data_IF_926811159297
#
_entry.id   IF_926811159297
#
_cell.length_a   1.000
_cell.length_b   1.000
_cell.length_c   1.000
_cell.angle_alpha   90.00
_cell.angle_beta   90.00
_cell.angle_gamma   90.00
#
_symmetry.space_group_name_H-M   'P 1'
#
loop_
_entity.id
_entity.type
_entity.pdbx_description
1 polymer ?
#
# COMPACT_ATOMS: atom_id res chain seq x y z
N UNK A 1 3.44 4.35 16.40
CA UNK A 1 4.02 5.92 15.57
C UNK A 1 3.65 5.61 14.39
N UNK A 2 3.09 7.01 13.94
CA UNK A 2 2.44 6.94 12.04
C UNK A 2 3.46 8.12 11.78
N UNK A 3 4.54 8.32 10.75
CA UNK A 3 5.06 9.38 10.42
C UNK A 3 4.14 10.07 9.07
N UNK A 4 3.98 11.39 9.47
CA UNK A 4 3.26 11.97 7.98
C UNK A 4 4.06 12.92 7.21
N UNK A 5 4.38 12.52 6.08
CA UNK A 5 5.42 13.23 4.85
C UNK A 5 4.36 13.98 4.27
N UNK A 6 4.30 15.45 4.20
CA UNK A 6 3.82 16.68 3.41
C UNK A 6 4.30 17.03 2.25
N UNK A 7 3.49 16.77 1.25
CA UNK A 7 4.46 16.42 -0.43
C UNK A 7 3.88 17.77 -1.25
N UNK A 8 4.44 18.55 -1.50
CA UNK A 8 4.11 19.88 -2.05
C UNK A 8 3.38 19.20 -3.63
N UNK A 9 2.41 19.84 -3.82
CA UNK A 9 1.56 19.36 -5.54
C UNK A 9 2.15 19.98 -6.53
N UNK A 10 3.36 20.52 -6.23
CA UNK A 10 4.01 21.13 -7.78
C UNK A 10 4.50 20.63 -8.67
N UNK A 11 3.92 19.28 -8.85
CA UNK A 11 4.69 18.32 -9.95
C UNK A 11 3.29 17.15 -9.63
N UNK A 12 3.19 17.21 -10.89
CA UNK A 12 2.14 15.82 -11.00
C UNK A 12 3.07 14.29 -10.72
N UNK A 13 2.40 13.36 -9.98
CA UNK A 13 3.24 12.43 -8.96
C UNK A 13 4.13 12.42 -8.38
N UNK A 14 4.36 14.01 -7.95
CA UNK A 14 5.10 13.98 -6.43
C UNK A 14 4.86 13.36 -5.49
N UNK A 15 3.79 12.42 -5.06
CA UNK A 15 3.55 11.63 -3.93
C UNK A 15 4.21 10.55 -4.63
N UNK A 16 4.19 9.56 -5.49
CA UNK A 16 4.51 8.45 -6.12
C UNK A 16 6.00 8.85 -5.83
N UNK A 17 6.67 9.47 -6.29
CA UNK A 17 7.77 9.59 -6.58
C UNK A 17 8.28 9.38 -4.86
N UNK A 18 7.83 10.48 -3.85
CA UNK A 18 8.09 9.90 -2.69
C UNK A 18 7.85 8.89 -1.95
N UNK A 19 6.78 8.16 -2.17
CA UNK A 19 6.96 6.96 -2.14
C UNK A 19 8.02 5.84 -2.29
N UNK A 20 8.36 5.90 -3.78
CA UNK A 20 8.93 5.53 -4.56
C UNK A 20 10.32 5.48 -3.92
N UNK A 21 10.75 6.86 -3.21
CA UNK A 21 12.17 6.74 -2.63
C UNK A 21 11.99 6.01 -1.27
N UNK A 22 11.18 5.81 -0.62
CA UNK A 22 10.61 5.51 0.80
C UNK A 22 11.00 3.98 0.63
N UNK A 23 10.17 3.42 -0.41
CA UNK A 23 10.41 2.06 -0.56
C UNK A 23 12.09 1.47 -1.11
N UNK A 24 12.58 2.31 -1.50
CA UNK A 24 14.00 2.34 -2.01
C UNK A 24 14.73 2.24 -0.71
N UNK A 25 14.59 3.40 0.16
CA UNK A 25 15.33 3.11 1.38
C UNK A 25 14.99 2.50 2.28
N UNK A 26 13.40 1.82 2.54
CA UNK A 26 13.72 0.34 2.68
C UNK A 26 14.23 -0.81 2.96
N UNK A 27 13.92 -1.00 1.57
CA UNK A 27 15.61 -2.34 0.28
C UNK A 27 15.74 -2.33 0.88
N UNK A 28 17.45 -0.69 0.54
CA UNK A 28 18.81 -1.02 1.01
C UNK A 28 19.43 -0.88 2.75
N UNK A 29 18.48 -0.89 3.58
CA UNK A 29 18.39 -1.08 4.88
C UNK A 29 17.88 -2.16 5.42
N UNK A 30 16.88 -2.98 4.94
CA UNK A 30 16.60 -4.14 5.12
C UNK A 30 16.87 -5.60 4.81
N UNK A 31 17.38 -6.81 5.17
CA UNK A 31 17.78 -8.09 4.44
C UNK A 31 16.15 -8.98 4.87
N UNK A 32 16.19 -9.57 3.24
CA UNK A 32 15.27 -10.92 3.03
C UNK A 32 14.65 -11.15 4.16
N UNK A 33 13.46 -11.50 4.44
CA UNK A 33 12.23 -11.63 4.92
C UNK A 33 11.68 -10.56 5.67
N UNK A 34 11.85 -9.42 5.45
CA UNK A 34 11.16 -8.15 5.62
C UNK A 34 9.98 -8.14 4.77
N UNK A 35 8.88 -7.45 5.51
CA UNK A 35 7.64 -7.46 4.82
C UNK A 35 7.20 -5.45 3.97
N UNK A 36 6.80 -5.64 3.85
CA UNK A 36 6.69 -4.58 3.24
C UNK A 36 4.80 -4.50 2.49
N UNK A 37 3.69 -3.53 3.36
CA UNK A 37 2.71 -3.00 2.91
C UNK A 37 2.60 -1.61 2.40
N UNK A 38 2.05 -2.06 0.90
CA UNK A 38 1.70 -0.48 0.43
C UNK A 38 0.29 -0.43 -0.11
N UNK A 39 -0.30 0.65 0.87
CA UNK A 39 -1.71 0.95 0.70
C UNK A 39 -1.67 2.01 -0.84
N UNK A 40 -2.52 1.32 -1.62
CA UNK A 40 -1.81 2.30 -3.39
C UNK A 40 -2.72 1.29 -4.74
N UNK A 41 -3.60 1.71 -5.48
CA UNK A 41 -4.25 1.25 -6.46
C UNK A 41 -3.51 1.65 -7.47
N UNK A 42 -2.22 1.99 -7.77
CA UNK A 42 -1.61 3.00 -8.85
C UNK A 42 -0.45 1.76 -9.61
N UNK A 43 -0.88 1.70 -11.01
CA UNK A 43 -0.23 0.40 -11.32
C UNK A 43 1.53 0.98 -12.25
N UNK A 44 1.88 2.18 -11.55
CA UNK A 44 3.12 2.77 -11.48
C UNK A 44 3.95 1.62 -10.24
N UNK A 45 3.46 0.88 -9.23
CA UNK A 45 4.17 0.58 -8.24
C UNK A 45 4.97 -0.86 -8.86
N UNK A 46 4.14 -1.44 -9.98
CA UNK A 46 4.42 -2.83 -10.48
C UNK A 46 5.90 -3.27 -10.10
N UNK A 47 7.00 -2.56 -11.54
CA UNK A 47 7.98 -2.65 -11.38
C UNK A 47 8.68 -2.77 -9.93
N UNK A 48 8.64 -1.61 -9.02
CA UNK A 48 9.15 -2.08 -7.87
C UNK A 48 8.88 -2.80 -6.79
N UNK A 49 7.62 -2.98 -6.85
CA UNK A 49 6.96 -4.38 -5.82
C UNK A 49 7.78 -5.74 -6.79
N UNK A 50 7.73 -5.56 -8.10
CA UNK A 50 8.48 -7.24 -8.22
C UNK A 50 9.78 -7.16 -7.55
N UNK A 51 10.68 -5.95 -7.70
CA UNK A 51 12.24 -6.21 -7.31
C UNK A 51 12.14 -6.57 -5.82
N UNK A 52 10.67 -5.53 -5.28
CA UNK A 52 11.35 -6.12 -3.72
C UNK A 52 10.77 -7.60 -2.94
N UNK A 53 9.76 -8.03 -3.94
CA UNK A 53 9.18 -9.47 -3.71
C UNK A 53 10.23 -10.31 -4.59
N UNK A 54 10.86 -10.36 -5.47
CA UNK A 54 11.49 -11.05 -6.43
C UNK A 54 13.18 -11.31 -5.89
N UNK A 55 13.79 -9.90 -6.43
CA UNK A 55 15.11 -9.62 -5.96
C UNK A 55 15.08 -9.60 -4.52
N UNK A 56 14.43 -8.69 -3.68
CA UNK A 56 14.79 -8.32 -2.21
C UNK A 56 14.62 -9.30 -1.39
N UNK A 57 13.55 -10.92 -1.61
CA UNK A 57 12.71 -11.84 -1.35
C UNK A 57 11.81 -10.61 -0.07
N UNK A 58 11.54 -9.86 0.01
CA UNK A 58 10.32 -9.08 0.83
C UNK A 58 8.91 -10.06 0.83
N UNK A 59 8.50 -9.96 1.48
CA UNK A 59 6.98 -10.32 1.84
C UNK A 59 5.99 -9.08 1.24
N UNK A 60 5.73 -9.18 -0.06
CA UNK A 60 4.50 -7.81 -0.50
C UNK A 60 3.54 -7.99 -0.40
N UNK A 61 2.69 -6.89 0.14
CA UNK A 61 1.16 -7.19 0.98
C UNK A 61 0.77 -5.57 -0.13
N UNK A 62 -0.20 -5.25 -1.24
CA UNK A 62 -0.95 -4.65 -1.52
C UNK A 62 -2.35 -4.68 -1.01
N UNK A 63 -2.78 -3.29 -0.50
CA UNK A 63 -4.27 -3.08 0.12
C UNK A 63 -4.63 -1.58 -0.89
N UNK A 64 -5.35 -2.45 -1.85
CA UNK A 64 -5.99 -1.62 -3.15
C UNK A 64 -7.47 -1.06 -3.27
N UNK A 65 -7.60 -0.11 -3.94
CA UNK A 65 -9.02 0.30 -4.17
C UNK A 65 -9.66 -0.51 -5.48
N UNK A 66 -10.82 -0.36 -5.63
CA UNK A 66 -11.70 -1.51 -6.72
C UNK A 66 -11.06 -1.54 -8.18
N UNK A 67 -10.27 -0.32 -8.74
CA UNK A 67 -10.58 0.10 -9.61
C UNK A 67 -8.61 -0.40 -10.26
N UNK A 68 -8.22 -0.93 -8.97
CA UNK A 68 -6.66 -1.18 -9.15
C UNK A 68 -6.88 -2.20 -10.30
N UNK A 69 -5.76 -2.25 -11.41
CA UNK A 69 -5.46 -2.93 -12.49
C UNK A 69 -4.88 -4.23 -11.48
N UNK A 70 -5.21 -5.61 -12.46
CA UNK A 70 -4.87 -6.94 -11.90
C UNK A 70 -3.22 -7.25 -11.90
N UNK A 71 -2.49 -6.92 -13.04
CA UNK A 71 -1.22 -6.11 -12.76
C UNK A 71 -0.62 -5.80 -11.63
N UNK A 72 -1.06 -5.25 -11.02
CA UNK A 72 -0.56 -4.82 -9.58
C UNK A 72 -0.48 -5.65 -8.68
N UNK A 73 -2.17 -5.89 -8.78
CA UNK A 73 -2.44 -7.47 -7.26
C UNK A 73 -1.46 -8.25 -7.47
N UNK A 74 -1.43 -9.20 -8.48
CA UNK A 74 -0.71 -10.21 -9.15
C UNK A 74 0.89 -10.15 -8.57
N UNK A 75 1.41 -8.78 -8.83
CA UNK A 75 2.87 -8.29 -8.52
C UNK A 75 3.01 -9.12 -6.66
N UNK A 76 1.49 -8.88 -5.97
CA UNK A 76 1.67 -8.71 -4.68
C UNK A 76 2.01 -10.10 -4.12
N UNK A 77 2.96 -10.93 -2.82
CA UNK A 77 2.12 -12.03 -2.32
C UNK A 77 0.73 -12.04 -1.76
N UNK A 78 0.16 -11.62 -1.11
CA UNK A 78 -1.08 -11.16 -1.02
C UNK A 78 -1.29 -9.77 -1.02
N UNK A 79 -3.01 -9.53 -1.81
CA UNK A 79 -3.24 -8.51 -1.83
C UNK A 79 -4.94 -8.13 -1.52
N UNK A 80 -5.47 -7.11 -0.79
CA UNK A 80 -6.60 -7.32 0.18
C UNK A 80 -7.23 -5.52 -1.27
N UNK A 81 -8.93 -6.18 -1.13
CA UNK A 81 -9.30 -4.72 -1.32
C UNK A 81 -9.31 -3.87 0.02
N UNK A 82 -9.48 -2.47 -0.31
CA UNK A 82 -9.78 -2.03 0.96
C UNK A 82 -11.10 -2.18 1.40
N UNK A 83 -12.06 -2.47 1.07
CA UNK A 83 -13.76 -2.74 1.74
C UNK A 83 -13.03 -3.78 2.56
N UNK A 84 -12.60 -4.88 2.02
CA UNK A 84 -12.23 -6.29 2.91
C UNK A 84 -11.38 -5.63 3.75
N UNK A 85 -10.36 -5.01 3.69
CA UNK A 85 -9.45 -4.71 4.82
C UNK A 85 -10.28 -3.72 5.91
N UNK A 86 -11.62 -3.01 5.63
CA UNK A 86 -11.59 -2.12 6.27
C UNK A 86 -13.64 -2.15 7.32
N UNK A 87 -13.86 -3.85 6.17
CA UNK A 87 -14.95 -4.19 6.74
C UNK A 87 -15.18 -4.15 8.69
N UNK A 88 -14.68 -4.81 8.99
CA UNK A 88 -14.92 -4.81 10.78
C UNK A 88 -15.39 -3.13 11.33
N UNK A 89 -14.41 -1.85 11.01
CA UNK A 89 -14.35 -0.86 10.88
C UNK A 89 -15.39 -0.52 10.83
N UNK A 90 -16.21 -0.20 9.51
CA UNK A 90 -17.30 0.02 8.99
C UNK A 90 -18.35 -0.61 9.97
N UNK A 91 -18.42 -2.25 9.97
CA UNK A 91 -19.11 -2.53 10.82
C UNK A 91 -19.97 -2.05 12.51
N UNK A 92 -18.51 -1.71 12.70
CA UNK A 92 -18.49 -1.13 14.01
C UNK A 92 -19.10 0.40 14.04
N UNK A 93 -18.50 1.59 13.02
CA UNK A 93 -19.37 2.83 13.14
C UNK A 93 -20.53 2.58 12.65
N UNK A 94 -21.21 1.72 12.07
CA UNK A 94 -22.87 1.61 11.81
C UNK A 94 -23.54 1.15 13.33
N UNK A 95 -22.49 0.15 13.56
CA UNK A 95 -23.34 0.13 15.28
C UNK A 95 -23.44 1.17 16.15
N UNK A 96 -22.40 2.04 15.91
CA UNK A 96 -22.93 3.55 17.00
C UNK A 96 -23.87 4.09 16.55
N UNK A 97 -23.99 4.51 15.51
CA UNK A 97 -24.25 5.71 14.45
C UNK A 97 -25.97 5.14 14.82
N UNK A 98 -26.78 3.53 14.80
CA UNK A 98 -27.98 3.19 15.06
C UNK A 98 -28.03 2.80 16.65
N UNK A 99 -27.00 2.98 17.43
CA UNK A 99 -27.23 3.27 18.71
C UNK A 99 -27.34 4.83 19.06
N UNK A 100 -27.01 5.60 18.71
CA UNK A 100 -27.50 7.12 18.75
C UNK A 100 -28.53 8.16 18.03
N UNK A 101 -29.35 7.22 16.93
CA UNK A 101 -30.69 7.92 17.00
C UNK A 101 -31.65 6.91 17.51
#
# INVERSE_FOLDING_TARGET
>A
NVRIIHVPDRKPGAVDRQIMLELDRFERVHRPSATVVLISGDIDFVGKLNDLRHQAGFQVIVIHNKLAKDELKETANVSYSWNEFTESVQQQELNLENRSA
#
